data_IF_763666108604
#
_entry.id   IF_763666108604
#
_cell.length_a   1.000
_cell.length_b   1.000
_cell.length_c   1.000
_cell.angle_alpha   90.00
_cell.angle_beta   90.00
_cell.angle_gamma   90.00
#
_symmetry.space_group_name_H-M   'P 1'
#
loop_
_entity.id
_entity.type
_entity.pdbx_description
1 polymer ?
#
# COMPACT_ATOMS: atom_id res chain seq x y z
N UNK A 1 -10.02 30.28 10.02
CA UNK A 1 -10.01 28.91 9.82
C UNK A 1 -11.25 28.05 10.09
N UNK A 2 -11.01 27.27 9.86
CA UNK A 2 -11.78 25.94 10.41
C UNK A 2 -11.61 25.76 11.86
N UNK A 3 -11.93 26.55 12.85
CA UNK A 3 -11.77 25.89 14.27
C UNK A 3 -12.43 24.41 14.47
N UNK A 4 -11.55 23.59 15.26
CA UNK A 4 -12.18 22.01 15.12
C UNK A 4 -11.94 22.28 16.75
N UNK A 5 -13.54 22.06 16.58
CA UNK A 5 -14.75 22.00 18.16
C UNK A 5 -14.01 20.92 19.01
N UNK A 6 -13.96 20.91 20.10
CA UNK A 6 -13.45 20.52 21.23
C UNK A 6 -14.19 18.67 21.34
N UNK A 7 -15.18 18.64 20.55
CA UNK A 7 -16.26 17.52 20.44
C UNK A 7 -15.56 16.43 19.36
N UNK A 8 -15.15 17.14 18.25
CA UNK A 8 -14.38 16.70 17.05
C UNK A 8 -12.77 16.15 17.69
N UNK A 9 -11.73 17.12 18.14
CA UNK A 9 -10.67 16.70 18.93
C UNK A 9 -11.04 15.63 19.66
N UNK A 10 -11.74 15.56 20.49
CA UNK A 10 -11.99 14.38 21.33
C UNK A 10 -11.87 12.84 20.60
N UNK A 11 -13.19 13.05 19.33
CA UNK A 11 -13.58 11.84 18.31
C UNK A 11 -11.85 11.33 17.85
N UNK A 12 -10.97 12.63 17.24
CA UNK A 12 -9.82 12.08 16.76
C UNK A 12 -8.68 11.54 17.04
N UNK A 13 -8.83 11.99 18.89
CA UNK A 13 -7.61 11.14 19.75
C UNK A 13 -8.36 9.81 20.19
N UNK A 14 -9.56 9.62 20.55
CA UNK A 14 -10.29 7.90 20.45
C UNK A 14 -9.89 7.26 19.00
N UNK A 15 -10.02 8.12 18.05
CA UNK A 15 -9.94 7.13 16.82
C UNK A 15 -8.56 6.89 16.34
N UNK A 16 -7.68 7.86 16.62
CA UNK A 16 -6.04 7.50 16.75
C UNK A 16 -5.78 6.38 18.01
N UNK A 17 -6.12 6.65 18.63
CA UNK A 17 -5.58 5.76 19.70
C UNK A 17 -6.19 3.97 19.92
N UNK A 18 -7.58 3.90 19.18
CA UNK A 18 -8.08 2.47 18.74
C UNK A 18 -7.09 2.27 17.32
N UNK A 19 -7.44 3.05 16.47
CA UNK A 19 -6.10 2.66 15.66
C UNK A 19 -4.88 1.86 15.83
N UNK A 20 -4.03 3.09 17.03
CA UNK A 20 -2.82 2.73 17.63
C UNK A 20 -2.88 1.21 18.40
N UNK A 21 -3.46 0.97 18.99
CA UNK A 21 -3.77 -0.54 19.80
C UNK A 21 -4.06 -1.53 19.01
N UNK A 22 -4.80 -1.51 17.89
CA UNK A 22 -4.60 -2.24 17.08
C UNK A 22 -4.14 -2.74 15.92
N UNK A 23 -3.68 -1.84 15.69
CA UNK A 23 -2.18 -2.07 14.68
C UNK A 23 -0.81 -2.82 15.52
N UNK A 24 -0.63 -2.01 17.06
CA UNK A 24 0.38 -2.64 17.55
C UNK A 24 -0.03 -4.23 18.16
N UNK A 25 -1.25 -4.40 18.36
CA UNK A 25 -2.02 -5.76 18.57
C UNK A 25 -1.52 -7.08 17.39
N UNK A 26 -1.84 -6.36 16.00
CA UNK A 26 -1.49 -6.52 14.69
C UNK A 26 0.29 -7.15 14.57
N UNK A 27 0.68 -5.66 15.02
CA UNK A 27 1.90 -5.97 15.21
C UNK A 27 2.73 -7.20 16.02
N UNK A 28 2.53 -7.37 17.24
CA UNK A 28 2.85 -8.28 18.28
C UNK A 28 2.65 -9.67 18.01
N UNK A 29 1.03 -9.69 16.90
CA UNK A 29 0.48 -11.06 16.69
C UNK A 29 1.60 -11.25 15.16
N UNK A 30 1.61 -10.38 13.98
CA UNK A 30 2.75 -10.93 13.60
C UNK A 30 4.08 -11.27 13.48
N UNK A 31 4.52 -10.49 14.33
CA UNK A 31 6.22 -10.97 15.08
C UNK A 31 6.03 -12.41 15.98
N UNK A 32 5.38 -12.31 16.68
CA UNK A 32 4.97 -13.64 17.37
C UNK A 32 5.07 -15.03 16.74
N UNK A 33 3.90 -14.78 16.10
CA UNK A 33 3.22 -16.05 15.21
C UNK A 33 3.98 -16.01 13.80
N UNK A 34 4.34 -15.08 12.57
CA UNK A 34 4.81 -14.97 11.80
C UNK A 34 6.25 -15.51 11.95
N UNK A 35 6.88 -16.38 10.75
CA UNK A 35 8.18 -16.57 10.66
C UNK A 35 8.88 -15.85 9.89
N UNK A 36 9.96 -14.15 11.05
CA UNK A 36 10.38 -13.28 10.71
C UNK A 36 11.34 -13.37 9.92
N UNK A 37 12.27 -14.79 9.75
CA UNK A 37 13.03 -15.33 9.01
C UNK A 37 12.58 -15.73 7.80
N UNK A 38 11.29 -15.53 7.01
CA UNK A 38 10.94 -16.26 5.95
C UNK A 38 11.07 -15.25 4.81
N UNK A 39 12.38 -15.60 4.47
CA UNK A 39 12.79 -14.87 2.84
C UNK A 39 12.95 -15.71 1.79
N UNK A 40 11.68 -15.84 1.10
CA UNK A 40 11.92 -16.13 -0.60
C UNK A 40 12.64 -15.37 -1.65
N UNK A 41 13.03 -16.32 -2.50
CA UNK A 41 13.70 -15.38 -3.69
C UNK A 41 13.46 -14.32 -4.26
N UNK A 42 14.46 -13.73 -4.87
CA UNK A 42 14.05 -12.72 -5.56
C UNK A 42 15.16 -12.56 -6.68
N UNK A 43 14.81 -12.31 -7.59
CA UNK A 43 15.89 -12.46 -8.85
C UNK A 43 16.11 -10.70 -9.51
N UNK A 44 17.13 -10.76 -10.41
CA UNK A 44 17.26 -9.17 -11.12
C UNK A 44 17.46 -9.98 -12.58
N UNK A 45 17.19 -9.20 -13.72
CA UNK A 45 17.31 -9.38 -15.12
C UNK A 45 18.84 -9.22 -15.81
N UNK A 46 19.65 -10.32 -15.98
CA UNK A 46 20.71 -10.12 -16.75
C UNK A 46 20.66 -10.18 -18.59
N UNK A 47 21.12 -9.66 -19.16
CA UNK A 47 21.05 -9.25 -20.21
C UNK A 47 22.56 -10.33 -20.93
N UNK A 48 22.62 -10.90 -21.78
CA UNK A 48 23.89 -11.27 -22.50
C UNK A 48 23.39 -11.23 -23.95
N UNK A 49 24.50 -10.54 -24.85
CA UNK A 49 24.34 -10.27 -25.96
C UNK A 49 25.14 -11.37 -27.22
N UNK A 50 24.22 -12.18 -27.71
CA UNK A 50 24.22 -13.56 -28.71
C UNK A 50 24.82 -13.31 -29.53
N UNK A 51 25.86 -12.87 -29.97
CA UNK A 51 26.35 -12.82 -31.66
C UNK A 51 26.01 -14.64 -32.48
N UNK A 52 25.03 -14.69 -33.16
CA UNK A 52 25.46 -15.93 -34.45
C UNK A 52 26.05 -15.20 -35.49
N UNK A 53 27.00 -16.10 -35.82
CA UNK A 53 28.03 -15.41 -37.32
C UNK A 53 27.34 -15.73 -38.64
N UNK A 54 25.68 -16.07 -38.67
CA UNK A 54 25.11 -16.25 -39.84
C UNK A 54 24.50 -15.53 -39.55
N UNK A 55 24.12 -14.37 -38.96
CA UNK A 55 22.88 -13.15 -38.42
C UNK A 55 23.63 -12.20 -38.59
N UNK A 56 22.59 -10.69 -39.05
CA UNK A 56 23.92 -9.63 -39.54
C UNK A 56 23.43 -8.61 -38.13
N UNK A 57 23.05 -9.02 -37.11
CA UNK A 57 23.04 -8.76 -36.08
C UNK A 57 23.53 -9.35 -34.50
N UNK A 58 22.97 -8.66 -32.77
CA UNK A 58 22.93 -9.58 -31.95
C UNK A 58 21.75 -9.82 -31.29
N UNK A 59 21.11 -10.58 -30.42
CA UNK A 59 20.14 -11.19 -29.61
C UNK A 59 20.40 -10.72 -28.67
N UNK A 60 19.31 -10.02 -27.66
CA UNK A 60 19.83 -9.78 -26.41
C UNK A 60 19.04 -10.81 -25.45
N UNK A 61 19.37 -11.20 -24.94
CA UNK A 61 18.68 -12.76 -23.88
C UNK A 61 19.41 -12.94 -22.76
N UNK A 62 17.43 -12.25 -22.25
CA UNK A 62 17.33 -12.22 -20.80
C UNK A 62 17.49 -13.37 -19.68
N UNK A 63 17.71 -13.33 -18.60
CA UNK A 63 17.99 -14.54 -17.91
C UNK A 63 18.09 -13.86 -16.31
N UNK A 64 17.43 -14.80 -15.48
CA UNK A 64 17.09 -14.36 -13.83
C UNK A 64 18.46 -14.87 -13.74
N UNK A 65 18.78 -13.94 -12.45
CA UNK A 65 19.86 -14.56 -11.47
C UNK A 65 19.36 -14.13 -10.25
N UNK A 66 19.79 -14.84 -9.34
CA UNK A 66 18.99 -14.53 -7.44
C UNK A 66 20.38 -13.70 -7.34
N UNK A 67 19.05 -12.55 -6.65
CA UNK A 67 19.41 -11.46 -6.14
C UNK A 67 19.65 -11.17 -4.41
N UNK A 68 19.06 -12.25 -3.83
CA UNK A 68 18.49 -12.40 -2.54
C UNK A 68 17.23 -12.97 -2.04
N UNK A 69 16.76 -12.67 -1.16
CA UNK A 69 15.55 -13.01 -0.43
C UNK A 69 14.11 -11.72 0.36
N UNK A 70 13.36 -11.93 0.08
CA UNK A 70 12.39 -10.64 0.00
C UNK A 70 11.55 -11.42 1.38
N UNK A 71 11.87 -9.98 2.27
CA UNK A 71 11.73 -10.34 4.49
C UNK A 71 10.21 -10.45 4.01
N UNK A 72 9.03 -11.12 3.48
CA UNK A 72 7.67 -10.60 3.18
C UNK A 72 7.02 -10.68 4.83
N UNK A 73 7.51 -11.16 6.11
CA UNK A 73 7.53 -11.23 7.40
C UNK A 73 7.60 -9.89 7.60
N UNK A 74 8.58 -9.75 8.10
CA UNK A 74 9.48 -8.53 8.34
C UNK A 74 8.49 -7.22 7.89
N UNK A 75 8.33 -7.23 6.39
CA UNK A 75 7.89 -6.12 5.76
C UNK A 75 6.14 -5.98 6.29
N UNK A 76 6.02 -7.11 6.07
CA UNK A 76 4.55 -6.98 7.55
C UNK A 76 4.13 -6.65 8.52
N UNK A 77 4.96 -6.31 9.60
CA UNK A 77 5.54 -6.70 10.64
C UNK A 77 5.66 -4.85 10.54
N UNK A 78 6.54 -4.47 9.84
CA UNK A 78 6.83 -3.09 9.69
C UNK A 78 5.86 -1.74 9.22
N UNK A 79 5.11 -2.06 8.61
CA UNK A 79 4.04 -1.17 8.07
C UNK A 79 2.62 -1.42 8.97
N UNK A 80 2.73 -2.23 10.00
CA UNK A 80 2.08 -2.57 11.18
C UNK A 80 2.54 -1.59 12.57
N UNK A 81 3.93 -1.65 12.55
CA UNK A 81 4.60 -0.70 13.75
C UNK A 81 4.81 0.41 13.23
N UNK A 82 4.81 0.92 11.85
CA UNK A 82 5.06 2.47 11.19
C UNK A 82 3.59 3.06 11.48
N UNK A 83 2.18 2.41 11.41
CA UNK A 83 0.95 2.89 11.43
C UNK A 83 0.57 3.25 12.89
N UNK A 84 1.23 1.79 13.59
CA UNK A 84 0.78 1.91 14.96
C UNK A 84 1.69 3.55 16.08
N UNK A 85 2.88 3.61 15.36
CA UNK A 85 3.88 4.51 15.77
C UNK A 85 3.22 6.22 14.93
N UNK A 86 2.49 6.41 13.67
CA UNK A 86 2.06 7.11 13.43
C UNK A 86 0.78 7.92 14.40
N UNK A 87 0.02 6.91 14.49
CA UNK A 87 -1.42 7.32 15.43
C UNK A 87 -1.15 7.45 16.91
N UNK A 88 -0.03 6.97 17.33
CA UNK A 88 0.51 6.83 18.92
C UNK A 88 0.49 8.13 19.11
N UNK A 89 1.96 8.93 17.93
CA UNK A 89 2.64 10.26 17.80
C UNK A 89 0.98 11.02 17.31
N UNK A 90 0.12 11.04 16.94
CA UNK A 90 -1.15 11.67 16.29
C UNK A 90 -1.90 11.58 17.78
N UNK A 91 -2.03 11.06 18.29
CA UNK A 91 -2.91 11.15 19.96
C UNK A 91 -2.43 11.72 21.02
N UNK A 92 -0.24 11.73 20.97
CA UNK A 92 -0.12 12.38 21.60
C UNK A 92 1.00 13.31 21.21
N UNK A 93 2.14 13.42 21.00
CA UNK A 93 3.44 14.30 21.17
C UNK A 93 3.57 14.97 19.72
N UNK A 94 2.60 14.85 18.94
CA UNK A 94 2.39 15.55 17.55
C UNK A 94 0.84 16.03 17.60
N UNK A 95 0.34 15.94 18.75
CA UNK A 95 -0.84 16.23 19.07
C UNK A 95 -1.69 17.65 18.55
N UNK A 96 -0.75 18.50 18.97
CA UNK A 96 -0.80 20.39 18.70
C UNK A 96 -0.56 19.97 17.07
N UNK A 97 0.54 19.41 16.75
CA UNK A 97 1.36 19.94 15.07
C UNK A 97 0.03 18.79 14.19
N UNK A 98 -0.76 18.24 14.67
CA UNK A 98 -1.28 17.31 14.09
C UNK A 98 -3.19 17.68 14.15
N UNK A 99 -3.44 18.59 15.03
CA UNK A 99 -4.78 19.53 15.11
C UNK A 99 -4.30 20.64 14.17
N UNK A 100 -3.55 21.19 14.72
CA UNK A 100 -3.15 22.90 13.69
C UNK A 100 -3.32 22.39 11.76
N UNK A 101 -2.39 21.36 11.79
CA UNK A 101 -2.58 20.81 10.76
C UNK A 101 -3.96 20.68 10.05
N UNK A 102 -5.15 20.11 10.79
CA UNK A 102 -6.18 19.70 10.48
C UNK A 102 -6.89 20.72 10.31
N UNK A 103 -6.86 21.97 11.01
CA UNK A 103 -7.50 23.36 10.44
C UNK A 103 -6.95 24.13 9.42
N UNK A 104 -5.96 23.85 8.97
CA UNK A 104 -5.69 24.63 7.74
C UNK A 104 -5.50 22.97 6.22
N UNK A 105 -6.71 21.89 6.75
CA UNK A 105 -7.13 21.48 5.72
C UNK A 105 -5.99 20.66 5.28
N UNK A 106 -5.38 20.14 6.12
CA UNK A 106 -3.85 19.17 5.88
C UNK A 106 -3.29 18.54 6.74
N UNK A 107 -2.66 17.13 6.37
CA UNK A 107 -2.71 16.29 7.29
C UNK A 107 -0.80 15.80 6.86
N UNK A 108 0.12 16.17 6.75
CA UNK A 108 1.35 15.59 6.84
C UNK A 108 1.51 14.47 7.21
N UNK A 109 1.84 14.09 8.58
CA UNK A 109 1.72 12.80 9.25
C UNK A 109 0.74 11.21 8.26
N UNK A 110 -0.51 11.63 8.24
CA UNK A 110 -0.94 10.55 7.33
C UNK A 110 -0.33 10.07 5.90
N UNK A 111 0.09 11.24 5.25
CA UNK A 111 0.88 11.20 3.94
C UNK A 111 1.87 10.62 3.74
N UNK A 112 3.04 10.63 4.78
CA UNK A 112 4.01 10.04 5.28
C UNK A 112 3.98 8.92 5.52
N UNK A 113 3.14 8.16 6.56
CA UNK A 113 2.61 7.07 7.15
C UNK A 113 2.61 6.22 5.73
N UNK A 114 1.25 6.83 4.77
CA UNK A 114 1.01 5.95 3.83
C UNK A 114 2.25 5.82 2.59
N UNK A 115 2.90 7.26 2.21
CA UNK A 115 4.15 6.87 1.29
C UNK A 115 4.90 5.97 1.69
N UNK A 116 5.23 5.41 2.95
CA UNK A 116 5.97 3.92 3.49
C UNK A 116 5.04 2.79 3.46
N UNK A 117 3.54 2.92 4.00
CA UNK A 117 3.08 1.69 4.10
C UNK A 117 2.51 1.25 3.23
N UNK A 118 1.72 2.19 2.27
CA UNK A 118 1.02 1.59 1.11
C UNK A 118 2.17 0.86 0.05
N UNK A 119 3.04 2.36 0.14
CA UNK A 119 4.51 1.03 -0.42
C UNK A 119 4.47 0.31 -0.50
N UNK A 120 5.12 -0.67 1.09
CA UNK A 120 5.76 -1.98 1.55
C UNK A 120 4.17 -2.64 1.31
N UNK A 121 2.99 -2.56 1.52
CA UNK A 121 2.01 -2.92 1.48
C UNK A 121 1.73 -3.71 -0.56
N UNK A 122 1.91 -2.74 -1.33
CA UNK A 122 2.01 -2.97 -2.58
C UNK A 122 3.66 -3.85 -3.57
N UNK A 123 4.52 -3.84 -2.90
CA UNK A 123 5.43 -4.13 -2.71
C UNK A 123 4.90 -5.76 -2.33
N UNK A 124 4.40 -6.07 -1.26
CA UNK A 124 4.42 -7.32 -1.20
C UNK A 124 3.25 -7.68 -1.73
N UNK A 125 2.21 -7.62 -2.34
CA UNK A 125 1.63 -7.29 -3.01
C UNK A 125 2.04 -8.15 -4.42
N UNK A 126 2.93 -7.50 -4.80
CA UNK A 126 3.24 -7.74 -6.36
C UNK A 126 4.31 -8.88 -6.45
N UNK A 127 5.16 -9.36 -5.15
CA UNK A 127 5.66 -10.40 -4.82
C UNK A 127 4.35 -11.19 -4.62
N UNK A 128 3.66 -11.62 -3.93
CA UNK A 128 2.23 -12.58 -3.96
C UNK A 128 2.00 -13.06 -5.55
N UNK A 129 1.85 -11.79 -6.67
CA UNK A 129 1.26 -12.26 -7.45
C UNK A 129 2.27 -13.09 -8.69
N UNK A 130 3.57 -13.39 -7.98
CA UNK A 130 4.47 -14.02 -8.51
C UNK A 130 5.45 -13.19 -9.54
N UNK A 131 5.82 -11.51 -9.35
CA UNK A 131 6.90 -10.98 -9.61
C UNK A 131 7.97 -11.35 -8.87
N UNK A 132 9.04 -11.45 -9.03
CA UNK A 132 10.32 -12.10 -8.58
C UNK A 132 11.04 -11.11 -8.70
N UNK A 133 10.69 -10.53 -10.19
CA UNK A 133 12.05 -9.29 -10.92
C UNK A 133 12.19 -8.06 -9.35
N UNK A 134 13.19 -7.72 -8.36
CA UNK A 134 13.61 -6.86 -7.97
C UNK A 134 13.00 -5.37 -8.55
N UNK A 135 13.21 -5.10 -9.85
CA UNK A 135 13.27 -3.92 -10.68
C UNK A 135 11.23 -3.81 -10.81
N UNK A 136 11.06 -4.85 -11.00
CA UNK A 136 8.99 -4.89 -10.97
C UNK A 136 8.58 -4.59 -9.65
N UNK A 137 9.14 -5.08 -8.15
CA UNK A 137 9.02 -4.85 -6.95
C UNK A 137 9.10 -3.35 -6.82
N UNK A 138 10.44 -2.92 -7.28
CA UNK A 138 10.67 -1.61 -6.60
C UNK A 138 9.74 -0.60 -7.26
N UNK A 139 9.41 -0.69 -8.68
CA UNK A 139 9.32 0.24 -9.71
C UNK A 139 7.38 -0.02 -9.05
N UNK A 140 6.67 -0.89 -8.40
CA UNK A 140 5.10 -1.25 -7.94
C UNK A 140 5.15 -0.10 -6.79
N UNK A 141 6.65 -0.20 -5.84
CA UNK A 141 6.62 0.31 -4.54
C UNK A 141 6.94 2.00 -5.19
N UNK A 142 7.91 2.53 -5.62
CA UNK A 142 8.01 4.23 -6.21
C UNK A 142 6.58 4.24 -6.76
N UNK A 143 5.64 4.00 -7.83
CA UNK A 143 4.38 4.18 -8.49
C UNK A 143 2.97 4.14 -7.06
N UNK A 144 2.90 3.05 -6.47
CA UNK A 144 2.48 3.52 -5.31
C UNK A 144 2.91 4.32 -4.09
N UNK A 145 4.35 4.89 -3.99
CA UNK A 145 4.82 5.93 -3.22
C UNK A 145 4.66 7.28 -3.91
N UNK A 146 4.30 7.42 -5.12
CA UNK A 146 4.16 8.67 -6.08
C UNK A 146 2.61 9.27 -5.45
N UNK A 147 1.96 7.81 -5.98
CA UNK A 147 -0.04 8.38 -5.69
C UNK A 147 -0.06 8.82 -4.98
N UNK A 148 0.96 8.42 -3.09
CA UNK A 148 0.75 9.71 -1.52
C UNK A 148 1.64 10.70 -1.75
N UNK A 149 2.04 10.66 -2.48
CA UNK A 149 2.45 12.33 -3.26
C UNK A 149 1.79 13.23 -3.76
N UNK A 150 0.96 12.85 -4.89
CA UNK A 150 -0.17 12.84 -5.27
C UNK A 150 -1.33 13.92 -4.11
N UNK A 151 -1.65 12.97 -3.62
CA UNK A 151 -2.56 12.86 -2.19
C UNK A 151 -1.80 14.06 -1.17
N UNK A 152 -0.68 14.08 -1.05
CA UNK A 152 -0.30 14.99 -0.15
C UNK A 152 -0.01 16.59 -0.72
N UNK A 153 -0.13 16.42 -1.91
CA UNK A 153 0.07 17.73 -3.12
C UNK A 153 -1.50 18.15 -3.30
N UNK A 154 -2.13 17.43 -3.33
CA UNK A 154 -3.56 17.83 -3.48
C UNK A 154 -4.16 18.64 -2.00
N UNK A 155 -3.44 18.60 -0.75
CA UNK A 155 -3.69 19.49 0.30
C UNK A 155 -2.94 20.28 0.33
N UNK A 156 -1.80 20.35 0.02
CA UNK A 156 -0.77 21.30 -0.19
C UNK A 156 -1.42 22.34 -1.13
N UNK A 157 -1.52 21.79 -2.30
CA UNK A 157 -2.69 22.84 -3.15
C UNK A 157 -3.79 23.30 -2.88
N UNK A 158 -4.63 22.68 -2.14
CA UNK A 158 -5.91 23.13 -1.26
C UNK A 158 -5.84 24.15 0.12
N UNK A 159 -6.02 25.42 -0.06
CA UNK A 159 -6.08 26.20 1.23
C UNK A 159 -7.41 26.66 1.49
N UNK A 160 -7.53 26.36 2.65
CA UNK A 160 -9.55 27.14 3.03
C UNK A 160 -8.55 28.76 2.78
N UNK A 161 -9.75 29.87 3.23
CA UNK A 161 -9.76 30.89 3.05
C UNK A 161 -9.80 30.84 4.40
N UNK A 162 -8.88 32.53 4.79
CA UNK A 162 -9.39 32.93 6.99
C UNK A 162 -10.59 33.14 7.19
N UNK A 163 -11.68 33.78 6.38
CA UNK A 163 -12.93 33.82 7.42
C UNK A 163 -13.73 33.68 6.41
N UNK A 164 -14.26 32.66 5.51
CA UNK A 164 -15.01 32.19 4.96
C UNK A 164 -14.92 30.70 5.02
N UNK A 165 -16.08 29.81 4.87
CA UNK A 165 -16.07 28.25 5.16
C UNK A 165 -16.11 27.96 3.67
N UNK A 166 -14.68 28.39 2.87
CA UNK A 166 -14.61 27.90 1.19
C UNK A 166 -13.50 27.90 0.95
N UNK A 167 -12.58 27.53 -0.24
CA UNK A 167 -11.67 27.14 -0.40
C UNK A 167 -11.19 28.03 -1.45
N UNK A 168 -9.74 28.64 -1.24
CA UNK A 168 -9.31 30.06 -2.06
C UNK A 168 -9.66 29.07 -3.96
N UNK A 169 -9.47 28.12 -3.87
CA UNK A 169 -9.80 27.30 -5.32
C UNK A 169 -11.06 27.15 -5.89
N UNK A 170 -11.96 28.41 -6.22
CA UNK A 170 -12.98 27.94 -6.11
C UNK A 170 -14.09 26.92 -6.86
N UNK A 171 -13.49 26.54 -7.77
CA UNK A 171 -14.28 25.22 -8.72
C UNK A 171 -13.27 23.61 -8.16
N UNK A 172 -14.21 22.89 -8.13
CA UNK A 172 -14.20 21.47 -7.80
C UNK A 172 -13.06 20.72 -8.90
N UNK A 173 -13.26 20.86 -10.25
CA UNK A 173 -12.24 20.45 -11.03
C UNK A 173 -10.68 20.92 -11.07
N UNK A 174 -10.36 22.23 -10.73
CA UNK A 174 -8.89 22.83 -10.22
C UNK A 174 -8.66 21.68 -8.66
N UNK A 175 -9.37 21.45 -7.42
CA UNK A 175 -8.96 21.73 -6.72
C UNK A 175 -8.29 19.99 -6.68
N UNK A 176 -9.39 19.08 -7.70
CA UNK A 176 -8.77 18.15 -8.09
C UNK A 176 -8.02 17.65 -9.01
N UNK A 177 -7.13 18.49 -9.70
CA UNK A 177 -6.22 18.08 -10.45
C UNK A 177 -5.07 17.57 -9.66
N UNK A 178 -4.57 17.81 -8.73
CA UNK A 178 -3.70 16.68 -8.10
C UNK A 178 -3.86 15.19 -7.85
N UNK A 179 -4.60 15.64 -7.21
CA UNK A 179 -6.06 14.10 -7.40
C UNK A 179 -5.76 13.37 -8.14
N UNK A 180 -6.54 13.78 -9.52
CA UNK A 180 -6.38 12.66 -10.45
C UNK A 180 -5.19 12.39 -11.11
N UNK A 181 -3.98 13.06 -10.99
CA UNK A 181 -2.68 13.38 -11.62
C UNK A 181 -2.06 11.76 -10.64
N UNK A 182 -2.52 11.63 -9.42
CA UNK A 182 -2.24 10.62 -8.49
C UNK A 182 -2.61 9.03 -9.21
N UNK A 183 -3.81 9.72 -10.32
CA UNK A 183 -4.52 8.29 -10.84
C UNK A 183 -3.25 7.42 -11.59
N UNK A 184 -2.54 7.85 -12.24
CA UNK A 184 -1.77 7.28 -13.11
C UNK A 184 -0.70 6.68 -12.54
N UNK A 185 0.20 6.66 -11.34
CA UNK A 185 1.16 6.03 -10.94
C UNK A 185 -0.27 5.00 -10.19
N UNK A 186 -1.15 5.06 -9.29
CA UNK A 186 -1.30 4.42 -9.35
C UNK A 186 -2.62 2.83 -10.18
N UNK A 187 -3.02 3.30 -11.05
CA UNK A 187 -3.33 2.15 -12.11
C UNK A 187 -1.94 1.63 -13.07
N UNK A 188 -0.64 2.23 -13.42
CA UNK A 188 0.40 1.84 -13.67
C UNK A 188 0.59 0.36 -12.50
N UNK A 189 0.92 0.72 -11.33
CA UNK A 189 1.14 -0.24 -10.21
C UNK A 189 0.29 -1.21 -10.35
N UNK A 190 -1.16 -1.27 -10.41
CA UNK A 190 -2.02 -1.67 -10.48
C UNK A 190 -2.13 -3.02 -11.86
N UNK A 191 -2.06 -2.23 -12.97
CA UNK A 191 -1.87 -3.11 -13.86
C UNK A 191 -0.30 -4.63 -14.07
N UNK A 192 0.63 -3.65 -13.46
CA UNK A 192 1.61 -4.58 -13.28
C UNK A 192 1.44 -5.79 -12.32
N UNK A 193 0.73 -5.14 -11.20
CA UNK A 193 0.25 -6.27 -10.15
C UNK A 193 -0.66 -7.18 -10.69
N UNK A 194 -1.63 -6.90 -11.40
CA UNK A 194 -2.86 -7.42 -12.06
C UNK A 194 -2.53 -8.52 -13.43
N UNK A 195 -1.48 -7.30 -14.25
CA UNK A 195 -1.26 -8.22 -15.24
C UNK A 195 -0.64 -9.47 -15.07
N UNK A 196 0.88 -8.98 -13.60
CA UNK A 196 1.80 -10.34 -13.21
C UNK A 196 0.95 -11.61 -12.84
N UNK A 197 -0.43 -11.49 -12.12
CA UNK A 197 -1.05 -11.86 -11.69
C UNK A 197 -1.82 -13.06 -12.75
N UNK A 198 -2.61 -12.62 -13.40
CA UNK A 198 -3.09 -12.85 -14.76
C UNK A 198 -2.64 -13.43 -15.48
N UNK A 199 -1.19 -13.00 -16.23
CA UNK A 199 -0.90 -13.28 -17.42
C UNK A 199 0.33 -14.30 -16.94
N UNK A 200 0.29 -15.11 -15.68
CA UNK A 200 1.19 -15.95 -15.46
C UNK A 200 0.73 -17.38 -16.32
N UNK A 201 1.04 -18.30 -16.94
CA UNK A 201 0.40 -19.15 -17.83
C UNK A 201 0.68 -20.37 -17.07
N UNK A 202 0.42 -20.46 -15.68
CA UNK A 202 0.89 -21.23 -15.33
C UNK A 202 -0.28 -22.68 -15.05
N UNK A 203 0.03 -23.61 -15.20
CA UNK A 203 -1.01 -24.68 -15.01
C UNK A 203 -1.93 -25.12 -13.91
N UNK A 204 -1.50 -24.55 -12.70
CA UNK A 204 -1.80 -24.29 -11.47
C UNK A 204 -2.23 -23.24 -11.32
N UNK A 205 -3.55 -23.51 -10.76
CA UNK A 205 -4.31 -22.02 -9.76
C UNK A 205 -3.24 -21.41 -8.34
N UNK A 206 -3.37 -20.23 -8.30
CA UNK A 206 -3.20 -19.54 -6.89
C UNK A 206 -4.03 -19.58 -5.91
N UNK A 207 -3.40 -20.29 -4.87
CA UNK A 207 -4.41 -20.40 -3.86
C UNK A 207 -5.25 -19.09 -2.78
N UNK A 208 -6.12 -19.81 -2.62
CA UNK A 208 -7.66 -18.55 -2.44
C UNK A 208 -7.36 -17.61 -1.37
N UNK A 209 -5.97 -17.71 -0.64
CA UNK A 209 -5.94 -16.57 0.01
C UNK A 209 -4.92 -15.40 -0.57
N UNK A 210 -4.13 -15.86 -1.61
CA UNK A 210 -3.96 -14.96 -2.94
C UNK A 210 -4.72 -14.48 -3.34
N UNK A 211 -5.64 -15.07 -3.99
CA UNK A 211 -6.83 -14.38 -4.85
C UNK A 211 -7.77 -12.74 -3.82
N UNK A 212 -7.86 -13.47 -2.68
CA UNK A 212 -8.67 -12.28 -1.51
C UNK A 212 -7.48 -11.13 -1.22
N UNK A 213 -6.28 -11.73 -1.16
CA UNK A 213 -5.67 -10.63 -1.15
C UNK A 213 -5.89 -9.54 -2.53
N UNK A 214 -5.35 -10.05 -3.24
CA UNK A 214 -5.34 -8.84 -4.94
C UNK A 214 -6.54 -8.71 -4.83
N UNK A 215 -7.58 -9.19 -5.28
CA UNK A 215 -8.86 -8.80 -5.47
C UNK A 215 -8.99 -7.49 -4.35
N UNK A 216 -9.18 -8.10 -3.09
CA UNK A 216 -9.57 -7.53 -1.66
C UNK A 216 -9.16 -6.22 -1.59
N UNK A 217 -7.55 -6.07 -1.38
CA UNK A 217 -6.57 -4.86 -2.10
C UNK A 217 -6.85 -4.30 -2.87
N UNK A 218 -6.97 -4.36 -3.79
CA UNK A 218 -7.34 -4.04 -4.76
C UNK A 218 -8.81 -2.81 -5.10
N UNK A 219 -9.86 -3.58 -4.35
CA UNK A 219 -11.51 -2.87 -3.75
C UNK A 219 -10.61 -1.98 -3.13
N UNK A 220 -10.14 -2.07 -1.66
CA UNK A 220 -9.53 -1.75 -0.53
C UNK A 220 -9.03 -0.38 -1.04
N UNK A 221 -7.96 -0.68 -1.62
CA UNK A 221 -7.01 0.55 -2.16
C UNK A 221 -7.84 1.40 -2.83
N UNK A 222 -8.45 1.68 -3.69
CA UNK A 222 -9.20 1.79 -4.53
C UNK A 222 -10.69 3.20 -4.03
N UNK A 223 -10.71 2.08 -2.45
CA UNK A 223 -11.62 3.10 -2.07
C UNK A 223 -11.11 3.97 -1.07
N UNK A 224 -9.71 4.31 -0.79
CA UNK A 224 -9.26 5.84 -0.44
C UNK A 224 -9.28 6.93 -1.52
N UNK A 225 -10.29 7.10 -2.67
CA UNK A 225 -10.70 8.17 -3.31
C UNK A 225 -11.70 8.79 -2.40
N UNK A 226 -12.44 8.01 -1.86
CA UNK A 226 -13.61 8.59 -1.29
C UNK A 226 -13.42 9.21 -0.17
N UNK A 227 -12.62 10.01 0.60
CA UNK A 227 -11.97 10.41 1.84
C UNK A 227 -11.62 11.50 0.58
N UNK A 228 -10.77 11.40 -0.12
CA UNK A 228 -10.26 13.27 -0.69
C UNK A 228 -11.26 13.46 -1.54
N UNK A 229 -11.65 13.07 -2.27
CA UNK A 229 -13.39 13.49 -3.36
C UNK A 229 -13.87 14.43 -2.39
N UNK A 230 -14.63 13.43 -0.98
CA UNK A 230 -15.15 14.33 -0.11
C UNK A 230 -14.63 15.49 -0.05
N UNK A 231 -13.02 15.63 1.26
CA UNK A 231 -12.88 16.32 1.29
C UNK A 231 -12.89 17.54 0.19
N UNK A 232 -12.32 17.46 -1.12
CA UNK A 232 -12.24 18.59 -1.95
C UNK A 232 -13.71 18.79 -2.85
N UNK A 233 -14.72 18.21 -2.20
CA UNK A 233 -15.93 18.73 -2.83
C UNK A 233 -16.87 19.45 -1.64
N UNK A 234 -16.42 19.47 -0.49
CA UNK A 234 -17.49 20.05 0.90
C UNK A 234 -16.52 21.39 1.25
N UNK A 235 -17.34 22.03 1.76
CA UNK A 235 -16.14 23.04 2.58
C UNK A 235 -15.72 22.96 3.42
N UNK A 236 -14.20 23.25 3.69
CA UNK A 236 -13.32 23.05 4.63
C UNK A 236 -13.29 22.93 5.78
N UNK A 237 -14.37 23.16 6.54
CA UNK A 237 -15.21 22.94 7.44
C UNK A 237 -15.24 21.25 7.92
N UNK A 238 -15.57 20.85 7.06
CA UNK A 238 -16.33 19.35 6.67
C UNK A 238 -15.18 18.60 6.36
N UNK A 239 -13.57 19.01 6.62
CA UNK A 239 -12.17 17.95 6.12
C UNK A 239 -11.93 17.02 6.77
N UNK A 240 -12.04 17.57 8.24
CA UNK A 240 -11.80 16.32 9.31
C UNK A 240 -13.06 14.85 9.01
N UNK A 241 -14.08 15.25 8.70
CA UNK A 241 -14.89 13.84 8.13
C UNK A 241 -14.63 13.01 7.63
N UNK A 242 -13.35 13.79 6.44
CA UNK A 242 -12.51 12.33 5.47
C UNK A 242 -11.30 12.20 6.06
N UNK A 243 -10.94 12.55 7.17
CA UNK A 243 -9.90 12.16 8.42
C UNK A 243 -10.07 10.78 8.87
N UNK A 244 -11.71 10.98 9.08
CA UNK A 244 -12.18 9.73 10.36
C UNK A 244 -12.33 8.45 8.90
N UNK A 245 -12.59 8.99 7.95
CA UNK A 245 -12.87 7.45 6.93
C UNK A 245 -11.43 7.42 6.61
N UNK A 246 -10.24 7.93 6.79
CA UNK A 246 -8.86 7.55 6.12
C UNK A 246 -8.62 6.71 7.20
N UNK A 247 -8.77 6.92 8.57
CA UNK A 247 -8.02 6.25 9.67
C UNK A 247 -9.17 4.90 9.54
N UNK A 248 -10.06 4.89 9.68
CA UNK A 248 -11.06 3.51 8.98
C UNK A 248 -10.17 2.88 7.95
N UNK A 249 -10.32 3.57 7.21
CA UNK A 249 -10.18 2.70 5.58
C UNK A 249 -8.72 2.29 6.07
N UNK A 250 -7.50 2.95 6.62
CA UNK A 250 -5.98 2.24 6.92
C UNK A 250 -6.48 1.54 7.78
N UNK A 251 -6.97 1.40 8.70
CA UNK A 251 -6.94 0.06 9.72
C UNK A 251 -7.20 -1.54 8.86
N UNK A 252 -8.57 -0.67 8.31
CA UNK A 252 -9.31 -2.05 7.33
C UNK A 252 -8.23 -2.69 5.87
N UNK A 253 -7.84 -2.32 5.47
CA UNK A 253 -7.17 -2.26 4.46
C UNK A 253 -5.77 -3.18 4.38
N UNK A 254 -5.30 -2.43 6.21
CA UNK A 254 -3.76 -3.20 6.61
C UNK A 254 -3.76 -4.46 7.80
N UNK A 255 -5.46 -3.95 8.06
CA UNK A 255 -5.42 -5.74 8.96
C UNK A 255 -6.10 -7.10 7.88
N UNK A 256 -6.56 -6.56 6.98
CA UNK A 256 -7.24 -7.25 6.10
C UNK A 256 -6.19 -8.23 5.26
N UNK A 257 -4.96 -7.54 4.86
CA UNK A 257 -3.48 -7.45 3.97
C UNK A 257 -3.19 -8.80 4.94
N UNK A 258 -2.78 -8.05 6.27
CA UNK A 258 -1.65 -8.79 7.36
C UNK A 258 -2.58 -10.26 7.77
N UNK A 259 -3.80 -10.20 7.91
CA UNK A 259 -4.47 -11.98 8.16
C UNK A 259 -4.36 -12.70 7.03
N UNK A 260 -4.57 -12.27 6.34
CA UNK A 260 -4.41 -13.39 5.26
C UNK A 260 -3.42 -13.75 4.65
N UNK A 261 -2.05 -12.86 5.06
CA UNK A 261 -0.48 -12.90 5.00
C UNK A 261 -0.53 -14.27 6.08
N UNK A 262 -0.65 -14.31 7.31
CA UNK A 262 -0.88 -14.75 8.44
C UNK A 262 -1.06 -15.97 8.41
N UNK A 263 -2.96 -15.87 7.76
CA UNK A 263 -3.63 -17.51 7.52
C UNK A 263 -3.12 -17.98 6.69
N UNK A 264 -2.48 -17.50 5.46
CA UNK A 264 -1.85 -18.00 3.93
C UNK A 264 -0.62 -18.26 3.77
N UNK A 265 0.69 -17.53 4.20
CA UNK A 265 1.86 -18.02 3.76
C UNK A 265 3.04 -17.18 4.84
N UNK A 266 2.89 -16.38 5.75
CA UNK A 266 4.00 -15.85 6.23
C UNK A 266 4.55 -16.30 7.83
N UNK A 267 3.54 -17.62 8.09
CA UNK A 267 3.99 -18.55 9.06
C UNK A 267 4.71 -19.93 9.05
N UNK A 268 4.72 -20.01 7.17
CA UNK A 268 4.89 -21.35 6.36
C UNK A 268 6.98 -21.17 6.65
N UNK A 269 7.53 -22.29 6.48
CA UNK A 269 9.04 -22.54 6.58
C UNK A 269 9.30 -21.78 5.12
N UNK A 270 8.60 -23.17 3.97
CA UNK A 270 9.16 -22.28 2.82
C UNK A 270 7.87 -22.07 1.98
N UNK A 271 7.86 -20.58 1.81
CA UNK A 271 6.83 -19.50 1.59
C UNK A 271 5.77 -19.84 -0.23
N UNK A 272 7.51 -20.62 -1.26
CA UNK A 272 6.82 -21.10 -2.45
C UNK A 272 6.23 -22.50 -2.62
N UNK A 273 6.42 -23.00 -0.96
CA UNK A 273 6.00 -24.27 -1.21
C UNK A 273 4.21 -24.74 -0.99
N UNK A 274 3.50 -23.08 -1.00
CA UNK A 274 1.89 -23.04 -0.92
C UNK A 274 1.76 -24.42 -1.10
N UNK A 275 0.68 -24.70 0.15
CA UNK A 275 0.05 -25.69 0.02
C UNK A 275 -1.07 -26.29 -1.07
N UNK A 276 -0.55 -27.17 -1.68
CA UNK A 276 -1.09 -27.57 -3.11
C UNK A 276 -2.13 -28.65 -2.38
N UNK A 277 -3.71 -28.35 -2.54
CA UNK A 277 -4.56 -29.11 -2.38
C UNK A 277 -4.61 -30.64 -2.81
N UNK A 278 -4.70 -31.84 -2.01
CA UNK A 278 -4.18 -32.62 -2.00
C UNK A 278 -5.17 -33.51 -3.74
N UNK A 279 -6.56 -32.76 -3.63
CA UNK A 279 -7.39 -32.99 -4.59
C UNK A 279 -6.39 -32.59 -6.12
N UNK A 280 -6.14 -31.19 -6.27
CA UNK A 280 -5.53 -30.43 -7.40
C UNK A 280 -4.43 -31.09 -8.05
N UNK A 281 -4.60 -32.11 -9.21
CA UNK A 281 -3.92 -32.44 -10.58
C UNK A 281 -3.34 -31.26 -11.38
N UNK A 282 -2.06 -30.34 -10.73
CA UNK A 282 -1.04 -30.13 -11.06
C UNK A 282 -0.09 -31.22 -12.19
N UNK A 283 0.26 -30.68 -12.84
CA UNK A 283 1.52 -31.76 -13.13
C UNK A 283 3.20 -30.50 -12.18
N UNK A 284 3.50 -31.72 -11.39
CA UNK A 284 4.36 -31.34 -10.74
C UNK A 284 5.94 -31.48 -11.68
N UNK A 285 6.08 -30.13 -12.03
CA UNK A 285 7.45 -30.30 -12.94
C UNK A 285 8.56 -30.53 -11.28
N UNK A 286 9.20 -31.54 -11.89
CA UNK A 286 10.13 -31.69 -10.87
C UNK A 286 11.59 -31.21 -11.31
N UNK A 287 11.47 -30.08 -10.40
CA UNK A 287 12.75 -28.85 -10.85
C UNK A 287 13.96 -29.83 -9.94
N UNK A 288 14.40 -30.75 -11.00
CA UNK A 288 15.89 -31.26 -10.89
C UNK A 288 17.23 -30.18 -11.34
#
# INVERSE_FOLDING_TARGET
>A
MPDLSITRQSILYKLNMIAFVLHLILAIVTGTVGNIHLSPPIYNTKVTFTYNSSDTGFYLDPYYVSYGGYPITALTLVFFVITAFFHLANATFLNDIYISSLELCFTPTRWIEYFITASLMSCTIAYLTGARSVLVIVGVCGLIASTMLFGFMSELYNRPMENVDAWERTTFLKRSIPHFLGYVPYMFAWFIILYSFFGGGGTCAAPAWVWIIIMGQFIQFSLFVIPQLYQLKNPPSKFVRGEYIFIFLSFFAKATLGINLLAGGITLENFDAGVIDSNTTCDVVDLA
#
